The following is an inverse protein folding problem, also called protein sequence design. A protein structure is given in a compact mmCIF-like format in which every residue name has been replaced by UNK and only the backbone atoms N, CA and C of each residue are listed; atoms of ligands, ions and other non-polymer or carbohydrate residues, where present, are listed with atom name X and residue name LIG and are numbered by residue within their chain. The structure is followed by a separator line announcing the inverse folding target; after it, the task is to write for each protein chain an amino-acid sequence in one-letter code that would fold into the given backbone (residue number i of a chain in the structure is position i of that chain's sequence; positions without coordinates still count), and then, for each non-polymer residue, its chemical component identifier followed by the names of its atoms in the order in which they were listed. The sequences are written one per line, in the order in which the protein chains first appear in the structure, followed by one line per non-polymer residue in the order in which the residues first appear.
data_IF_698175434097
#
_entry.id   IF_698175434097
#
_cell.length_a   1.000
_cell.length_b   1.000
_cell.length_c   1.000
_cell.angle_alpha   90.00
_cell.angle_beta   90.00
_cell.angle_gamma   90.00
#
_symmetry.space_group_name_H-M   'P 1'
#
loop_
_entity.id
_entity.type
_entity.pdbx_description
1 polymer ?
#
# COMPACT_ATOMS: atom_id res chain seq x y z
N UNK A 1 -8.97 -2.68 23.04
CA UNK A 1 -7.35 -2.79 22.30
C UNK A 1 -7.60 -3.05 20.76
N UNK A 2 -7.68 -2.13 20.36
CA UNK A 2 -7.40 -1.47 19.12
C UNK A 2 -6.33 -2.97 18.03
N UNK A 3 -6.86 -3.36 16.98
CA UNK A 3 -6.77 -4.35 15.93
C UNK A 3 -6.08 -3.75 14.80
N UNK A 4 -5.16 -4.51 14.47
CA UNK A 4 -4.67 -3.60 13.50
C UNK A 4 -4.09 -4.79 11.99
N UNK A 5 -4.87 -4.92 10.55
CA UNK A 5 -4.19 -5.90 9.75
C UNK A 5 -3.04 -5.07 8.85
N UNK A 6 -1.63 -5.84 8.86
CA UNK A 6 -0.97 -5.43 7.73
C UNK A 6 -0.53 -6.65 6.72
N UNK A 7 -1.53 -6.57 5.68
CA UNK A 7 -1.03 -6.72 4.09
C UNK A 7 0.74 -6.60 3.70
N UNK A 8 1.51 -7.52 3.56
CA UNK A 8 2.86 -7.20 2.78
C UNK A 8 3.80 -7.21 4.23
N UNK A 9 3.85 -7.62 5.38
CA UNK A 9 4.46 -7.14 6.25
C UNK A 9 5.94 -7.99 6.01
N UNK A 10 6.22 -8.39 5.43
CA UNK A 10 7.26 -9.34 5.48
C UNK A 10 8.74 -8.37 5.26
N UNK A 11 8.57 -7.51 5.07
CA UNK A 11 9.89 -6.68 5.06
C UNK A 11 9.63 -5.09 4.33
N UNK A 12 10.12 -4.24 4.62
CA UNK A 12 10.54 -3.14 4.80
C UNK A 12 9.28 -1.86 4.79
N UNK A 13 8.24 -1.38 4.21
CA UNK A 13 7.61 -0.21 5.13
C UNK A 13 6.47 -1.41 6.03
N UNK A 14 5.75 -2.27 5.68
CA UNK A 14 5.28 -2.89 5.75
C UNK A 14 5.69 -3.54 7.90
N UNK A 15 7.02 -4.15 7.23
CA UNK A 15 7.59 -4.52 8.76
C UNK A 15 7.82 -3.64 9.69
N UNK A 16 8.23 -2.59 9.26
CA UNK A 16 8.14 -1.42 9.93
C UNK A 16 7.44 -0.70 11.03
N UNK A 17 5.69 -0.51 9.55
CA UNK A 17 5.04 -0.18 10.30
C UNK A 17 3.84 -1.56 11.83
N UNK A 18 4.00 -2.71 11.31
CA UNK A 18 4.08 -3.44 11.96
C UNK A 18 4.49 -3.67 13.48
N UNK A 19 5.64 -3.10 13.80
CA UNK A 19 6.42 -3.31 14.72
C UNK A 19 6.01 -1.58 15.69
N UNK A 20 5.82 -0.54 15.16
CA UNK A 20 5.32 0.69 15.61
C UNK A 20 4.11 0.51 16.17
N UNK A 21 3.41 -0.11 15.93
CA UNK A 21 1.91 -0.37 16.21
C UNK A 21 2.30 -1.30 17.64
N UNK A 22 3.07 -2.33 17.40
CA UNK A 22 2.94 -3.36 18.42
C UNK A 22 3.42 -2.48 19.67
N UNK A 23 4.92 -1.43 19.42
CA UNK A 23 4.88 -0.79 20.31
C UNK A 23 4.00 0.16 20.98
N UNK A 24 3.04 0.79 20.10
CA UNK A 24 1.62 1.73 20.14
C UNK A 24 0.75 0.81 20.98
N UNK A 25 0.64 -0.37 21.50
CA UNK A 25 -0.28 -1.37 21.89
C UNK A 25 -0.99 -2.16 21.13
N UNK A 26 -0.96 -1.72 20.05
CA UNK A 26 -2.38 -2.72 19.00
C UNK A 26 -2.03 -4.16 18.80
N UNK A 27 -3.15 -4.27 19.04
CA UNK A 27 -2.90 -6.16 18.66
C UNK A 27 -3.48 -6.47 16.93
N UNK A 28 -1.84 -6.81 17.01
CA UNK A 28 -1.42 -7.01 15.54
C UNK A 28 -1.43 -8.29 14.98
N UNK A 29 -2.42 -8.62 13.42
CA UNK A 29 -2.20 -9.54 12.64
C UNK A 29 -1.43 -8.92 11.31
N UNK A 30 -0.25 -9.76 11.00
CA UNK A 30 0.29 -9.64 9.90
C UNK A 30 0.35 -11.09 8.70
N UNK A 31 0.56 -10.71 7.50
CA UNK A 31 0.12 -11.22 6.30
C UNK A 31 1.23 -11.07 4.91
N UNK A 32 1.61 -12.06 4.78
CA UNK A 32 2.45 -11.98 3.41
C UNK A 32 2.86 -13.07 3.29
N UNK A 33 3.43 -13.20 1.77
CA UNK A 33 3.88 -14.89 0.95
C UNK A 33 4.63 -14.97 1.78
N UNK A 34 5.66 -14.60 2.41
CA UNK A 34 7.14 -15.23 2.94
C UNK A 34 6.63 -15.54 4.82
N UNK A 35 5.74 -16.17 5.52
CA UNK A 35 5.27 -16.13 6.64
C UNK A 35 6.10 -16.93 7.94
N UNK A 36 7.42 -17.02 6.97
CA UNK A 36 8.65 -17.26 7.95
C UNK A 36 9.54 -15.76 8.48
N UNK A 37 9.37 -14.98 7.33
CA UNK A 37 10.19 -13.53 8.13
C UNK A 37 8.77 -13.25 8.89
N UNK A 38 7.77 -13.36 9.09
CA UNK A 38 6.55 -12.88 9.99
C UNK A 38 6.66 -13.05 11.27
N UNK A 39 7.80 -14.17 11.69
CA UNK A 39 7.79 -14.44 13.15
C UNK A 39 9.04 -13.38 13.20
N UNK A 40 9.57 -13.06 12.67
CA UNK A 40 10.82 -11.71 13.30
C UNK A 40 10.49 -10.59 13.44
N UNK A 41 8.83 -10.39 13.28
CA UNK A 41 8.44 -9.02 13.71
C UNK A 41 9.21 -8.80 15.37
N UNK A 42 7.95 -9.86 15.78
CA UNK A 42 8.18 -9.65 17.74
C UNK A 42 6.36 -10.32 18.27
N UNK A 43 5.84 -9.85 18.86
CA UNK A 43 4.94 -10.65 19.65
C UNK A 43 3.30 -9.81 18.79
N UNK A 44 3.61 -10.73 17.45
CA UNK A 44 2.47 -10.58 16.61
C UNK A 44 1.21 -11.68 16.78
N UNK A 45 -0.37 -11.08 17.14
CA UNK A 45 -1.14 -11.60 17.77
C UNK A 45 -1.70 -13.19 16.84
N UNK A 46 -1.48 -12.68 15.56
CA UNK A 46 -1.70 -13.63 13.97
C UNK A 46 -0.34 -13.44 12.76
N UNK A 47 -0.11 -14.18 12.69
CA UNK A 47 0.71 -14.37 11.41
C UNK A 47 -0.16 -15.57 10.30
N UNK A 48 0.03 -14.95 8.78
CA UNK A 48 -0.93 -15.28 7.87
C UNK A 48 0.20 -15.55 7.15
N UNK A 49 0.03 -16.78 5.45
CA UNK A 49 0.59 -16.91 4.67
C UNK A 49 -0.65 -16.57 3.98
N UNK A 50 -0.16 -15.39 3.02
CA UNK A 50 -0.99 -14.79 2.28
C UNK A 50 -0.36 -14.28 0.71
N UNK A 51 -0.81 -15.06 -0.41
CA UNK A 51 -0.65 -14.34 -1.76
C UNK A 51 -1.62 -13.58 -1.63
N UNK A 52 -1.25 -12.36 -2.53
CA UNK A 52 -2.42 -11.25 -2.80
C UNK A 52 -3.23 -11.86 -4.05
N UNK A 53 -2.29 -12.44 -5.23
CA UNK A 53 -2.50 -13.32 -6.66
C UNK A 53 -3.90 -14.30 -6.36
N UNK A 54 -3.57 -14.77 -5.13
CA UNK A 54 -4.43 -15.79 -4.69
C UNK A 54 -6.00 -15.86 -5.27
N UNK A 55 -7.06 -16.19 -5.79
CA UNK A 55 -7.99 -16.25 -6.22
C UNK A 55 -8.54 -16.25 -4.47
N UNK A 56 -7.95 -17.03 -3.42
CA UNK A 56 -8.86 -17.23 -1.82
C UNK A 56 -8.47 -16.11 -0.84
N UNK A 57 -7.41 -15.41 -1.39
CA UNK A 57 -6.50 -14.51 -0.30
C UNK A 57 -7.63 -13.87 0.34
N UNK A 58 -9.03 -13.46 -0.13
CA UNK A 58 -10.00 -12.38 0.33
C UNK A 58 -10.71 -13.51 1.31
N UNK A 59 -10.64 -14.89 1.39
CA UNK A 59 -11.02 -15.64 2.57
C UNK A 59 -9.86 -16.10 3.64
N UNK A 60 -9.05 -16.24 3.14
CA UNK A 60 -7.58 -15.80 4.44
C UNK A 60 -7.80 -14.22 5.45
N UNK A 61 -7.76 -13.32 4.47
CA UNK A 61 -8.18 -12.77 5.12
C UNK A 61 -9.63 -12.20 6.13
N UNK A 62 -10.45 -13.11 5.51
CA UNK A 62 -11.23 -12.92 6.56
C UNK A 62 -11.22 -13.93 8.05
N UNK A 63 -10.46 -15.05 7.27
CA UNK A 63 -10.02 -15.88 8.98
C UNK A 63 -9.34 -15.24 9.64
N UNK A 64 -8.69 -14.62 9.19
CA UNK A 64 -7.56 -13.88 9.92
C UNK A 64 -8.21 -12.87 10.86
N UNK A 65 -9.02 -12.10 10.51
CA UNK A 65 -10.04 -11.14 10.92
C UNK A 65 -10.82 -11.72 11.88
N UNK A 66 -11.33 -12.51 11.78
CA UNK A 66 -12.18 -13.52 12.79
C UNK A 66 -11.32 -14.18 13.88
N UNK A 67 -10.26 -14.27 13.31
CA UNK A 67 -8.93 -14.93 14.54
C UNK A 67 -8.56 -14.25 15.54
N UNK A 68 -8.11 -12.47 14.70
CA UNK A 68 -7.82 -11.38 15.48
C UNK A 68 -8.76 -11.05 16.07
N UNK A 69 -10.30 -11.37 16.38
CA UNK A 69 -10.99 -10.95 16.84
C UNK A 69 -12.00 -9.47 16.57
N UNK A 70 -11.74 -9.69 14.99
CA UNK A 70 -11.92 -8.35 14.69
C UNK A 70 -10.99 -7.59 13.89
N UNK A 71 -11.04 -6.31 13.09
CA UNK A 71 -10.48 -5.22 12.78
C UNK A 71 -11.32 -4.08 12.95
N UNK A 72 -9.91 -3.23 13.06
CA UNK A 72 -10.18 -1.92 13.21
C UNK A 72 -8.79 -0.59 12.26
N UNK A 73 -8.25 -1.62 11.98
CA UNK A 73 -7.70 -0.66 11.10
C UNK A 73 -7.00 -1.52 9.91
N UNK A 74 -6.66 -1.49 8.37
CA UNK A 74 -6.37 -2.16 7.62
C UNK A 74 -5.20 -1.64 6.72
N UNK A 75 -3.77 -2.30 6.70
CA UNK A 75 -2.60 -1.51 6.48
C UNK A 75 -2.29 -2.22 4.98
N UNK A 76 -2.57 -1.84 3.67
CA UNK A 76 -1.92 -2.39 2.30
C UNK A 76 -0.37 -1.84 2.29
N UNK A 77 0.41 -2.76 1.96
CA UNK A 77 1.74 -2.66 1.87
C UNK A 77 2.38 -3.15 0.54
N UNK A 78 1.58 -4.70 0.26
CA UNK A 78 1.84 -5.65 -0.48
C UNK A 78 2.01 -5.11 -1.85
N UNK A 79 2.91 -5.30 -2.83
CA UNK A 79 3.24 -4.85 -3.90
C UNK A 79 4.38 -4.94 -4.79
N UNK A 80 4.82 -5.20 -5.90
CA UNK A 80 5.58 -5.39 -6.87
C UNK A 80 6.45 -3.89 -7.48
N UNK A 81 7.28 -3.72 -8.15
CA UNK A 81 7.54 -2.82 -8.86
C UNK A 81 8.93 -2.99 -9.69
N UNK A 82 9.30 -3.12 -10.79
CA UNK A 82 10.03 -3.59 -11.39
C UNK A 82 10.24 -2.66 -12.83
N UNK A 83 11.54 -2.28 -12.93
CA UNK A 83 11.38 -1.04 -14.48
C UNK A 83 11.32 -2.36 -15.23
N UNK A 84 10.77 -1.95 -16.35
CA UNK A 84 10.61 -3.09 -17.39
C UNK A 84 10.77 -2.21 -18.93
N UNK A 85 12.13 -1.58 -19.46
CA UNK A 85 12.35 -0.61 -20.35
C UNK A 85 12.08 -1.73 -21.96
N UNK A 86 11.88 -2.84 -21.95
CA UNK A 86 11.72 -4.26 -23.27
C UNK A 86 10.08 -4.59 -23.00
N UNK A 87 9.51 -3.96 -22.02
CA UNK A 87 8.10 -4.32 -22.24
C UNK A 87 7.53 -6.15 -21.73
N UNK A 88 8.73 -6.99 -21.00
CA UNK A 88 8.79 -8.25 -21.07
C UNK A 88 7.33 -8.42 -20.34
N UNK A 89 6.78 -9.37 -21.01
CA UNK A 89 5.37 -9.43 -20.85
C UNK A 89 4.98 -10.10 -19.56
N UNK A 90 5.86 -10.69 -19.11
CA UNK A 90 5.71 -11.63 -17.43
C UNK A 90 5.70 -10.70 -16.67
N UNK A 91 6.72 -9.75 -16.79
CA UNK A 91 6.78 -8.32 -15.70
C UNK A 91 5.80 -7.60 -15.45
N UNK A 92 5.07 -7.29 -17.31
CA UNK A 92 3.87 -6.63 -16.83
C UNK A 92 2.65 -7.13 -16.65
N UNK A 93 2.32 -8.81 -16.53
CA UNK A 93 1.27 -9.16 -16.55
C UNK A 93 1.46 -9.62 -14.63
N UNK A 94 2.85 -10.14 -14.08
CA UNK A 94 2.68 -10.21 -12.32
C UNK A 94 2.60 -8.67 -11.74
N UNK A 95 3.37 -7.84 -12.51
CA UNK A 95 3.06 -6.55 -11.55
C UNK A 95 1.58 -6.21 -11.68
N UNK A 96 1.23 -6.30 -12.55
CA UNK A 96 -0.58 -5.89 -13.12
C UNK A 96 -1.68 -7.29 -11.54
N UNK A 97 -1.29 -8.54 -11.94
CA UNK A 97 -1.87 -8.98 -10.78
C UNK A 97 -1.48 -8.69 -9.68
N UNK A 98 -0.76 -8.48 -9.42
CA UNK A 98 -0.07 -8.25 -7.93
C UNK A 98 -0.75 -7.15 -6.70
N UNK A 99 -0.10 -5.68 -7.94
CA UNK A 99 -0.70 -4.69 -7.67
C UNK A 99 -2.08 -3.94 -8.31
N UNK A 100 -2.86 -4.56 -9.04
CA UNK A 100 -4.24 -4.37 -9.35
C UNK A 100 -4.90 -5.47 -9.15
N UNK A 101 -5.27 -6.69 -9.53
CA UNK A 101 -5.86 -7.51 -8.93
C UNK A 101 -5.91 -7.99 -7.22
N UNK A 102 -4.68 -8.07 -7.22
CA UNK A 102 -4.35 -8.02 -5.56
C UNK A 102 -4.74 -7.00 -4.65
N UNK A 103 -4.56 -6.18 -5.47
CA UNK A 103 -5.24 -4.86 -4.79
C UNK A 103 -6.71 -4.91 -4.54
N UNK A 104 -6.89 -4.89 -5.38
CA UNK A 104 -9.18 -4.91 -5.29
C UNK A 104 -9.41 -5.88 -4.47
N UNK A 105 -8.74 -7.07 -4.28
CA UNK A 105 -9.50 -8.32 -3.97
C UNK A 105 -9.17 -8.02 -2.38
N UNK A 106 -8.11 -7.19 -1.84
CA UNK A 106 -7.71 -7.15 -0.35
C UNK A 106 -8.76 -6.02 0.02
N UNK A 107 -8.21 -5.07 -0.89
CA UNK A 107 -9.26 -3.54 -0.12
C UNK A 107 -10.52 -3.84 -0.66
N UNK A 108 -11.24 -4.40 -1.29
CA UNK A 108 -12.56 -4.47 -1.49
C UNK A 108 -13.31 -5.79 -0.17
N UNK A 109 -12.27 -6.56 0.33
CA UNK A 109 -12.71 -7.17 1.42
C UNK A 109 -13.04 -6.81 2.44
N UNK A 110 -11.82 -5.85 2.86
CA UNK A 110 -11.43 -5.00 3.96
C UNK A 110 -12.43 -4.21 3.99
N UNK A 111 -13.05 -3.10 2.80
CA UNK A 111 -14.30 -2.55 2.90
C UNK A 111 -15.79 -2.78 2.65
N UNK A 112 -15.79 -4.34 2.34
CA UNK A 112 -17.20 -4.88 2.93
C UNK A 112 -17.34 -5.13 4.62
N UNK A 113 -16.35 -5.47 5.06
CA UNK A 113 -16.36 -5.92 6.26
C UNK A 113 -16.37 -4.71 7.49
N UNK A 114 -15.42 -3.62 7.02
CA UNK A 114 -16.51 -2.35 7.87
C UNK A 114 -17.04 -2.09 7.21
N UNK A 115 -17.97 -2.01 5.71
CA UNK A 115 -19.32 -1.36 5.82
C UNK A 115 -20.38 -2.35 6.58
N UNK A 116 -19.76 -3.39 6.79
CA UNK A 116 -21.13 -4.17 7.73
C UNK A 116 -20.61 -4.10 9.11
N UNK A 117 -19.02 -3.76 9.56
CA UNK A 117 -19.63 -2.84 10.89
C UNK A 117 -19.56 -1.81 11.07
N UNK A 118 -20.09 -0.42 10.11
CA UNK A 118 -20.30 0.61 9.73
C UNK A 118 -19.20 1.69 9.89
N UNK A 119 -17.80 1.36 10.50
CA UNK A 119 -16.95 1.91 10.62
C UNK A 119 -15.18 1.26 10.44
N UNK A 120 -14.27 2.03 9.69
CA UNK A 120 -12.99 1.73 10.21
C UNK A 120 -12.22 2.17 9.43
N UNK A 121 -10.43 1.74 9.21
CA UNK A 121 -9.68 2.50 8.82
C UNK A 121 -9.04 1.61 7.51
N UNK A 122 -8.81 2.10 6.23
CA UNK A 122 -7.98 1.52 5.55
C UNK A 122 -7.08 2.53 5.02
N UNK A 123 -5.66 1.79 5.04
CA UNK A 123 -4.55 2.84 4.76
C UNK A 123 -3.87 1.85 3.30
N UNK A 124 -3.28 2.29 2.63
CA UNK A 124 -2.97 1.61 1.27
C UNK A 124 -1.57 2.58 0.63
N UNK A 125 -0.58 2.09 0.99
CA UNK A 125 0.83 2.35 0.54
C UNK A 125 0.82 2.10 -1.45
N UNK A 126 0.34 3.28 -1.94
CA UNK A 126 0.67 3.42 -3.48
C UNK A 126 2.06 3.82 -3.75
N UNK A 127 1.83 5.18 -4.34
CA UNK A 127 2.79 5.61 -4.73
C UNK A 127 3.17 7.06 -5.84
N UNK A 128 3.94 7.91 -5.59
CA UNK A 128 3.80 9.45 -6.06
C UNK A 128 3.86 8.53 -8.02
N UNK A 129 4.26 7.40 -8.19
CA UNK A 129 4.61 6.62 -9.34
C UNK A 129 3.36 6.48 -10.34
N UNK A 130 1.89 6.86 -9.46
CA UNK A 130 0.71 6.97 -10.00
C UNK A 130 0.13 8.43 -10.44
N UNK A 131 1.25 9.46 -10.26
CA UNK A 131 0.87 10.90 -10.51
C UNK A 131 1.00 10.96 -12.23
N UNK A 132 2.05 10.11 -13.16
CA UNK A 132 2.31 10.30 -14.33
C UNK A 132 2.48 8.68 -14.96
N UNK A 133 2.37 8.75 -16.05
CA UNK A 133 2.62 7.00 -16.48
C UNK A 133 4.16 7.49 -16.38
N UNK A 134 5.19 6.49 -16.41
CA UNK A 134 6.48 6.35 -16.56
C UNK A 134 6.95 5.58 -17.49
N UNK A 135 7.50 5.95 -18.36
CA UNK A 135 7.95 4.78 -19.11
C UNK A 135 9.04 4.10 -18.96
N UNK A 136 9.84 3.79 -18.34
CA UNK A 136 10.61 3.00 -17.46
C UNK A 136 9.74 2.13 -17.14
N UNK A 137 8.56 1.89 -16.01
CA UNK A 137 7.49 1.04 -15.64
C UNK A 137 6.86 1.14 -15.65
N UNK A 138 6.05 1.01 -17.01
CA UNK A 138 4.47 1.15 -17.43
C UNK A 138 3.50 0.56 -16.55
N UNK A 139 3.44 -0.85 -16.16
CA UNK A 139 2.35 -1.30 -15.51
C UNK A 139 2.73 -0.95 -13.87
N UNK A 140 3.65 -0.16 -13.56
CA UNK A 140 3.93 -0.41 -12.02
C UNK A 140 2.97 1.20 -11.90
N UNK A 141 3.73 2.30 -13.25
CA UNK A 141 3.15 3.46 -12.90
C UNK A 141 1.23 3.65 -12.94
N UNK A 142 1.13 2.39 -14.12
CA UNK A 142 -0.77 2.35 -13.99
C UNK A 142 -1.26 1.80 -13.47
N UNK A 143 -0.30 0.49 -12.30
CA UNK A 143 -1.40 0.27 -11.78
C UNK A 143 -1.29 0.88 -10.31
N UNK A 144 -0.42 1.91 -9.85
CA UNK A 144 -0.66 3.00 -8.63
C UNK A 144 -1.40 4.09 -8.68
N UNK A 145 -1.49 4.19 -10.12
CA UNK A 145 -2.71 5.35 -10.28
C UNK A 145 -3.76 4.31 -10.30
N UNK A 146 -3.82 3.64 -10.71
CA UNK A 146 -5.18 2.35 -10.41
C UNK A 146 -5.85 2.98 -9.10
N UNK A 147 -4.84 2.13 -8.22
CA UNK A 147 -4.63 2.47 -6.66
C UNK A 147 -5.21 3.86 -6.00
N UNK A 148 -4.93 4.74 -6.57
CA UNK A 148 -5.36 5.67 -6.09
C UNK A 148 -6.52 6.07 -6.45
N UNK A 149 -7.33 5.86 -8.08
CA UNK A 149 -8.15 6.62 -7.80
C UNK A 149 -9.83 5.45 -7.67
N UNK A 150 -9.24 3.90 -7.19
CA UNK A 150 -9.36 2.91 -6.63
C UNK A 150 -10.29 3.31 -5.28
N UNK A 151 -9.47 3.96 -4.51
CA UNK A 151 -9.26 4.31 -2.94
C UNK A 151 -9.94 5.44 -3.04
N UNK A 152 -9.97 6.27 -3.79
CA UNK A 152 -10.88 7.70 -4.16
C UNK A 152 -12.52 7.16 -4.17
N UNK A 153 -12.89 6.40 -5.22
CA UNK A 153 -14.15 6.01 -5.52
C UNK A 153 -14.81 4.89 -4.49
N UNK A 154 -13.70 4.10 -3.46
CA UNK A 154 -14.10 3.63 -2.18
C UNK A 154 -14.85 4.57 -1.01
N UNK A 155 -14.43 5.65 -1.00
CA UNK A 155 -13.85 6.94 -0.27
C UNK A 155 -15.79 7.47 -0.55
N UNK A 156 -15.75 8.16 -2.14
CA UNK A 156 -16.74 8.09 -2.21
C UNK A 156 -18.31 7.52 -1.87
N UNK A 157 -17.68 6.22 -2.05
CA UNK A 157 -19.18 5.49 -1.99
C UNK A 157 -19.60 5.08 -0.38
N UNK A 158 -18.70 4.83 0.36
CA UNK A 158 -18.41 5.20 2.03
C UNK A 158 -19.22 6.64 2.17
N UNK A 159 -18.97 7.48 1.75
CA UNK A 159 -19.27 8.64 2.06
C UNK A 159 -20.66 9.10 1.70
N UNK A 160 -21.39 8.24 0.62
CA UNK A 160 -23.08 8.12 0.22
C UNK A 160 -23.76 7.37 0.91
N UNK A 161 -23.05 6.04 1.09
CA UNK A 161 -23.53 5.22 2.16
C UNK A 161 -23.77 5.58 3.83
N UNK A 162 -22.99 6.46 4.33
CA UNK A 162 -23.03 7.18 5.73
C UNK A 162 -22.29 6.57 6.57
N UNK A 163 -21.27 5.84 5.96
CA UNK A 163 -20.13 4.89 6.66
C UNK A 163 -19.07 5.57 6.94
N UNK A 164 -18.81 5.84 8.71
CA UNK A 164 -17.70 6.15 8.96
C UNK A 164 -16.10 5.52 8.44
N UNK A 165 -16.02 4.87 7.44
CA UNK A 165 -14.75 4.42 7.10
C UNK A 165 -13.50 5.47 6.15
N UNK A 166 -12.62 5.58 7.39
CA UNK A 166 -11.61 6.33 6.85
C UNK A 166 -10.66 5.49 5.86
N UNK A 167 -10.26 6.51 4.75
CA UNK A 167 -8.75 6.45 3.92
C UNK A 167 -7.75 6.63 3.81
N UNK A 168 -6.78 6.57 3.65
CA UNK A 168 -5.40 6.92 3.79
C UNK A 168 -4.43 6.50 2.31
N UNK A 169 -4.22 7.47 1.85
CA UNK A 169 -3.80 6.98 0.57
C UNK A 169 -1.96 7.68 0.51
N UNK A 170 -1.38 6.89 1.13
CA UNK A 170 0.13 7.22 1.21
C UNK A 170 1.30 6.76 -0.05
N UNK A 171 1.68 7.87 -0.18
CA UNK A 171 2.54 8.00 -1.95
C UNK A 171 3.70 8.37 -1.42
N UNK A 172 4.73 7.29 -1.13
CA UNK A 172 5.83 7.80 -1.37
C UNK A 172 6.59 7.94 -2.35
N UNK A 173 8.10 8.53 -2.47
CA UNK A 173 8.76 8.35 -3.58
C UNK A 173 10.33 7.11 -3.29
N UNK A 174 11.08 7.19 -3.47
CA UNK A 174 12.12 6.03 -3.03
C UNK A 174 12.31 6.04 -1.78
N UNK A 175 12.33 4.36 -1.86
CA UNK A 175 12.22 3.46 0.22
C UNK A 175 13.29 3.07 -0.40
N UNK A 176 14.39 2.81 0.28
CA UNK A 176 15.06 1.97 0.32
C UNK A 176 14.97 0.28 1.07
N UNK A 177 14.49 -0.37 0.03
CA UNK A 177 13.13 -1.79 0.51
C UNK A 177 14.16 -2.65 -0.66
N UNK A 178 13.77 -3.89 -0.73
CA UNK A 178 13.86 -5.29 -1.61
C UNK A 178 13.18 -4.77 -3.11
N UNK A 179 12.31 -3.78 -3.15
CA UNK A 179 11.00 -3.59 -3.82
C UNK A 179 12.56 -2.59 -5.00
N UNK A 180 13.52 -1.68 -4.87
CA UNK A 180 14.25 -1.19 -5.61
C UNK A 180 15.83 -1.99 -5.99
N UNK A 181 15.95 -2.00 -7.37
CA UNK A 181 17.07 -2.95 -7.68
C UNK A 181 18.25 -2.20 -6.93
N UNK A 182 19.18 -2.90 -6.92
CA UNK A 182 20.52 -2.05 -6.07
C UNK A 182 21.36 -1.72 -6.82
N UNK A 183 21.07 -1.86 -8.49
CA UNK A 183 22.46 -0.59 -9.23
C UNK A 183 21.98 0.29 -9.60
N UNK A 184 20.83 1.15 -8.93
CA UNK A 184 20.57 2.33 -9.97
C UNK A 184 20.65 3.18 -8.77
N UNK A 185 21.30 4.51 -8.69
CA UNK A 185 20.71 5.99 -7.98
C UNK A 185 19.83 6.38 -8.08
N UNK A 186 19.04 6.02 -6.46
CA UNK A 186 17.60 6.88 -6.78
C UNK A 186 17.84 8.31 -5.89
N UNK A 187 17.48 8.89 -6.28
CA UNK A 187 17.21 10.62 -6.07
C UNK A 187 16.65 10.26 -4.53
N UNK A 188 17.19 11.22 -3.55
CA UNK A 188 16.30 11.69 -2.79
C UNK A 188 15.68 10.24 -1.43
N UNK A 189 16.20 9.38 -1.81
CA UNK A 189 16.60 7.93 -1.15
C UNK A 189 15.58 8.00 0.58
N UNK A 190 14.98 7.19 0.87
CA UNK A 190 14.05 7.07 2.08
C UNK A 190 14.08 6.04 3.06
N UNK A 191 14.57 6.15 4.09
CA UNK A 191 14.82 4.72 5.07
C UNK A 191 13.00 4.30 5.44
N UNK A 192 12.77 3.39 5.38
CA UNK A 192 11.63 2.39 5.31
C UNK A 192 11.16 2.57 6.89
N UNK A 193 12.01 2.73 7.99
CA UNK A 193 11.25 3.02 9.51
C UNK A 193 11.17 4.81 9.58
N UNK A 194 11.44 5.64 8.72
CA UNK A 194 11.37 6.95 8.60
C UNK A 194 9.89 7.22 7.64
N UNK A 195 9.49 6.76 7.00
CA UNK A 195 8.59 5.92 6.42
C UNK A 195 7.39 5.65 7.50
N UNK A 196 7.74 4.46 7.97
CA UNK A 196 7.02 4.28 8.83
C UNK A 196 6.48 5.33 9.88
N UNK A 197 7.37 5.82 10.54
CA UNK A 197 6.98 7.14 11.55
C UNK A 197 5.89 7.82 10.80
N UNK A 198 6.25 8.42 9.53
CA UNK A 198 5.43 9.04 9.11
C UNK A 198 3.76 8.59 8.42
N UNK A 199 3.45 7.29 8.42
CA UNK A 199 2.45 6.40 8.36
C UNK A 199 1.84 6.39 9.41
N UNK A 200 2.45 6.18 10.37
CA UNK A 200 1.94 6.41 11.84
C UNK A 200 1.19 7.98 12.20
N UNK A 201 1.93 8.92 11.78
CA UNK A 201 1.27 10.13 12.28
C UNK A 201 0.35 10.49 10.65
N UNK A 202 -0.25 9.67 9.92
CA UNK A 202 -1.10 9.90 8.51
C UNK A 202 -2.17 9.27 9.03
N UNK A 203 -1.71 8.10 9.69
CA UNK A 203 -3.11 7.56 10.76
C UNK A 203 -3.85 7.96 11.83
N UNK A 204 -3.03 8.42 12.96
CA UNK A 204 -3.65 9.56 13.86
C UNK A 204 -4.23 10.56 13.59
N UNK A 205 -3.86 11.05 12.22
CA UNK A 205 -4.66 12.17 11.87
C UNK A 205 -5.47 12.21 10.99
N UNK A 206 -5.57 10.61 10.31
CA UNK A 206 -6.74 10.72 9.36
C UNK A 206 -6.32 11.11 8.20
N UNK A 207 -5.31 11.41 7.64
CA UNK A 207 -5.34 12.35 6.44
C UNK A 207 -5.68 11.16 4.93
N UNK A 208 -6.66 11.85 4.20
CA UNK A 208 -6.97 11.14 3.31
C UNK A 208 -5.66 10.92 1.87
N UNK A 209 -4.58 11.86 1.72
CA UNK A 209 -3.39 11.80 1.10
C UNK A 209 -2.54 11.88 2.25
N UNK A 210 -1.11 11.28 1.83
CA UNK A 210 -0.07 11.60 2.28
C UNK A 210 1.07 11.56 1.04
N UNK A 211 1.74 12.03 0.70
CA UNK A 211 3.11 12.06 0.06
C UNK A 211 3.96 12.61 1.26
N UNK A 212 4.68 11.21 1.30
CA UNK A 212 6.05 11.36 1.93
C UNK A 212 7.02 12.03 1.73
N UNK A 213 7.54 13.07 2.19
CA UNK A 213 8.62 14.09 2.49
C UNK A 213 8.32 15.24 1.39
N UNK A 214 8.22 16.45 1.51
CA UNK A 214 7.80 17.53 1.26
C UNK A 214 8.42 17.74 -0.46
N UNK A 215 9.39 17.17 -0.45
CA UNK A 215 10.43 17.23 -1.88
C UNK A 215 9.41 16.53 -2.71
N UNK A 216 9.26 15.24 -2.77
CA UNK A 216 8.29 14.83 -3.87
C UNK A 216 6.79 14.90 -3.67
N UNK A 217 6.33 15.93 -2.51
CA UNK A 217 5.07 16.76 -2.76
C UNK A 217 5.05 17.77 -3.94
N UNK A 218 6.29 18.82 -3.53
CA UNK A 218 6.26 19.92 -4.45
C UNK A 218 6.87 19.17 -5.67
N UNK A 219 7.69 17.92 -6.52
CA UNK A 219 7.96 17.26 -7.62
C UNK A 219 6.50 17.18 -8.12
N UNK A 220 5.49 15.82 -7.42
CA UNK A 220 4.19 15.75 -7.92
C UNK A 220 3.11 16.94 -7.79
N UNK A 221 3.41 17.86 -7.24
CA UNK A 221 2.97 19.07 -7.98
C UNK A 221 2.84 19.61 -9.15
N UNK A 222 4.10 19.93 -9.47
CA UNK A 222 4.43 19.99 -10.63
C UNK A 222 4.74 19.23 -11.94
N UNK A 223 4.75 17.62 -11.20
CA UNK A 223 4.32 16.68 -12.69
C UNK A 223 3.16 16.51 -13.22
N UNK A 224 2.15 16.96 -12.14
CA UNK A 224 0.52 16.84 -12.72
C UNK A 224 0.15 18.11 -13.65
N UNK A 225 1.11 19.30 -13.49
CA UNK A 225 0.74 20.29 -14.14
C UNK A 225 1.42 20.63 -15.81
N UNK A 226 2.18 19.21 -16.21
CA UNK A 226 3.08 19.07 -17.27
C UNK A 226 2.27 18.69 -18.40
N UNK A 227 1.92 19.53 -19.73
CA UNK A 227 0.93 19.58 -20.73
C UNK A 227 1.45 17.59 -21.01
N UNK A 228 0.91 17.13 -21.78
CA UNK A 228 0.77 15.41 -22.02
C UNK A 228 1.94 15.63 -23.61
N UNK A 229 2.03 16.73 -23.96
CA UNK A 229 3.11 16.72 -25.38
C UNK A 229 4.33 17.23 -24.92
N UNK A 230 4.89 17.44 -23.53
CA UNK A 230 5.76 18.18 -23.29
C UNK A 230 6.23 16.28 -22.46
N UNK A 231 5.27 16.06 -21.66
CA UNK A 231 5.79 14.86 -20.70
C UNK A 231 5.85 13.34 -21.70
N UNK A 232 5.63 13.36 -22.57
CA UNK A 232 5.75 12.07 -23.87
C UNK A 232 7.42 12.35 -24.43
N UNK A 233 7.86 13.45 -24.21
CA UNK A 233 9.37 13.66 -25.00
C UNK A 233 10.11 13.78 -23.83
N UNK A 234 10.19 14.04 -22.44
CA UNK A 234 11.25 13.57 -21.67
C UNK A 234 11.66 12.46 -21.31
N UNK A 235 12.54 12.26 -21.20
CA UNK A 235 13.79 11.44 -20.91
C UNK A 235 13.62 10.94 -19.44
N UNK A 236 13.22 10.27 -18.55
CA UNK A 236 12.81 9.99 -17.66
C UNK A 236 14.11 8.38 -17.10
#
# INVERSE_FOLDING_TARGET
MKRAIIIGASSGIGFEVARLLLDDGWKVGVAARRVDLLQTIGNVSEAEQIDVTDPNAAEHLRSMISQLGGMDLLIYTAGIGKQNRELTEGIEVQTTETNGVGFVRMIGEAYRYFAEKGEGHIVAVTSIAGTKGLGPAPAYSATKAMQNVYLQALEQQAHARGLDIHFTDIRPGFVDTALLNGDFHYPMLMQPEMVARKIMQAIKRKQHICVIDWRYHLLTMLWRRIPRFIWRRMKL
#
